data_IF_209244909799
#
_entry.id   IF_209244909799
#
_cell.length_a   1.000
_cell.length_b   1.000
_cell.length_c   1.000
_cell.angle_alpha   90.00
_cell.angle_beta   90.00
_cell.angle_gamma   90.00
#
_symmetry.space_group_name_H-M   'P 1'
#
loop_
_entity.id
_entity.type
_entity.pdbx_description
1 polymer ?
#
# COMPACT_ATOMS: atom_id res chain seq x y z
N UNK A 1 -4.77 -19.81 1.19
CA UNK A 1 -4.82 -18.33 0.99
C UNK A 1 -3.27 -17.99 0.53
N UNK A 2 -2.53 -17.14 -0.66
CA UNK A 2 -1.81 -17.24 -0.69
C UNK A 2 -1.20 -15.65 -0.01
N UNK A 3 -0.55 -15.58 1.07
CA UNK A 3 -0.43 -13.76 1.64
C UNK A 3 0.89 -13.45 0.81
N UNK A 4 1.26 -14.11 -0.26
CA UNK A 4 2.24 -13.18 -1.15
C UNK A 4 1.89 -12.34 -2.41
N UNK A 5 0.30 -12.29 -2.19
CA UNK A 5 -0.40 -11.51 -3.67
C UNK A 5 -1.29 -10.29 -3.39
N UNK A 6 -1.80 -9.10 -3.84
CA UNK A 6 -2.92 -8.42 -3.32
C UNK A 6 -4.34 -9.84 -3.81
N UNK A 7 -5.07 -8.98 -3.34
CA UNK A 7 -6.70 -9.74 -3.11
C UNK A 7 -7.17 -10.12 -4.09
N UNK A 8 -6.68 -9.67 -5.63
CA UNK A 8 -7.22 -10.47 -6.37
C UNK A 8 -6.30 -11.82 -6.96
N UNK A 9 -4.67 -11.82 -6.27
CA UNK A 9 -4.16 -13.00 -6.74
C UNK A 9 -3.17 -13.04 -7.89
N UNK A 10 -3.12 -12.29 -8.41
CA UNK A 10 -3.08 -11.90 -9.21
C UNK A 10 -1.10 -11.67 -9.34
N UNK A 11 -1.07 -10.37 -8.81
CA UNK A 11 -0.04 -8.84 -8.22
C UNK A 11 0.78 -9.36 -7.23
N UNK A 12 2.23 -10.32 -7.40
CA UNK A 12 2.96 -10.17 -6.36
C UNK A 12 3.13 -9.31 -5.60
N UNK A 13 3.35 -9.01 -4.47
CA UNK A 13 3.98 -8.67 -3.24
C UNK A 13 5.21 -8.40 -3.20
N UNK A 14 5.58 -7.35 -3.95
CA UNK A 14 7.11 -6.81 -3.74
C UNK A 14 7.71 -6.17 -2.37
N UNK A 15 6.67 -4.90 -1.80
CA UNK A 15 7.05 -4.44 -0.95
C UNK A 15 6.17 -4.28 0.05
N UNK A 16 6.26 -4.06 1.14
CA UNK A 16 4.95 -3.41 1.80
C UNK A 16 5.66 -2.21 3.04
N UNK A 17 4.57 -1.05 2.72
CA UNK A 17 4.65 -0.16 3.76
C UNK A 17 3.42 0.38 4.55
N UNK A 18 4.05 0.59 6.23
CA UNK A 18 3.12 0.47 7.14
C UNK A 18 2.92 2.22 7.61
N UNK A 19 2.17 2.33 7.79
CA UNK A 19 1.64 3.54 8.63
C UNK A 19 0.50 3.48 9.40
N UNK A 20 0.43 4.59 10.34
CA UNK A 20 -0.33 4.79 10.90
C UNK A 20 -1.42 6.36 10.53
N UNK A 21 -2.73 6.42 11.28
CA UNK A 21 -3.39 8.27 10.98
C UNK A 21 -2.28 9.02 11.75
N UNK A 22 -2.09 10.44 10.74
CA UNK A 22 -1.49 11.52 11.67
C UNK A 22 -2.34 12.53 11.52
N UNK A 23 -2.07 13.56 11.17
CA UNK A 23 -2.09 15.04 11.61
C UNK A 23 -3.05 15.52 9.97
N UNK A 24 -3.54 16.28 9.76
CA UNK A 24 -4.48 16.59 8.47
C UNK A 24 -3.10 16.91 7.07
N UNK A 25 -1.61 17.44 7.83
CA UNK A 25 -0.55 17.81 6.62
C UNK A 25 0.13 16.10 6.27
N UNK A 26 0.40 15.81 7.16
CA UNK A 26 0.78 14.37 7.34
C UNK A 26 -0.23 13.21 5.99
N UNK A 27 -1.01 13.50 6.09
CA UNK A 27 -1.98 13.04 4.94
C UNK A 27 -2.18 13.56 3.48
N UNK A 28 -2.16 14.76 4.00
CA UNK A 28 -1.94 15.09 2.42
C UNK A 28 -0.19 14.60 1.80
N UNK A 29 0.98 14.34 2.53
CA UNK A 29 2.10 13.94 2.27
C UNK A 29 1.81 12.55 1.76
N UNK A 30 0.94 11.84 2.49
CA UNK A 30 0.81 10.28 1.79
C UNK A 30 0.31 10.31 0.63
N UNK A 31 -1.10 10.96 0.34
CA UNK A 31 -1.77 11.10 -0.70
C UNK A 31 -0.72 11.56 -1.71
N UNK A 32 -0.14 12.64 -1.87
CA UNK A 32 1.08 12.93 -2.78
C UNK A 32 2.01 11.60 -2.88
N UNK A 33 2.57 11.06 -1.94
CA UNK A 33 3.39 10.24 -2.04
C UNK A 33 3.00 9.09 -2.64
N UNK A 34 1.58 8.50 -2.70
CA UNK A 34 0.30 7.67 -3.38
C UNK A 34 0.41 7.84 -4.67
N UNK A 35 0.07 8.93 -5.03
CA UNK A 35 0.70 9.28 -6.29
C UNK A 35 1.11 9.36 -6.90
N UNK A 36 2.32 9.98 -6.42
CA UNK A 36 3.98 9.80 -7.28
C UNK A 36 4.31 8.23 -7.26
N UNK A 37 3.94 7.36 -6.51
CA UNK A 37 3.91 5.54 -6.90
C UNK A 37 3.45 5.46 -7.85
N UNK A 38 2.24 5.76 -7.83
CA UNK A 38 1.43 5.75 -9.22
C UNK A 38 1.90 5.83 -10.87
N UNK A 39 2.57 6.93 -10.65
CA UNK A 39 3.07 7.99 -11.60
C UNK A 39 4.75 7.59 -12.22
N UNK A 40 5.33 6.48 -11.20
CA UNK A 40 6.34 5.79 -11.59
C UNK A 40 6.49 4.30 -11.84
N UNK A 41 4.85 3.93 -11.65
CA UNK A 41 4.20 2.64 -12.74
C UNK A 41 4.23 1.98 -11.57
N UNK A 42 3.88 2.12 -10.41
CA UNK A 42 3.43 0.99 -9.40
C UNK A 42 2.49 0.83 -8.98
N UNK A 43 1.96 -0.08 -8.12
CA UNK A 43 0.67 -0.59 -8.50
C UNK A 43 0.26 -1.03 -6.89
N UNK A 44 -0.73 -0.12 -6.26
CA UNK A 44 -0.78 -0.39 -5.15
C UNK A 44 -2.17 -1.01 -4.40
N UNK A 45 -2.04 -1.54 -3.49
CA UNK A 45 -3.26 -1.96 -2.52
C UNK A 45 -3.22 -1.89 -1.09
N UNK A 46 -4.29 -1.07 -0.29
CA UNK A 46 -4.51 -0.56 0.43
C UNK A 46 -4.90 -1.61 1.65
N UNK A 47 -4.17 -2.33 2.78
CA UNK A 47 -4.88 -2.89 3.86
C UNK A 47 -5.73 -1.66 4.62
N UNK A 48 -6.92 -1.95 4.94
CA UNK A 48 -7.29 -0.79 6.53
C UNK A 48 -7.03 -1.78 7.67
N UNK A 49 -6.58 -0.20 8.08
CA UNK A 49 -5.85 -0.41 9.99
C UNK A 49 -6.68 -1.33 10.60
N UNK A 50 -8.20 -1.51 10.42
CA UNK A 50 -8.70 -2.17 11.11
C UNK A 50 -8.83 -3.75 11.12
N UNK A 51 -7.92 -4.23 9.91
CA UNK A 51 -7.49 -5.43 9.83
C UNK A 51 -5.85 -5.81 10.66
N UNK A 52 -5.52 -4.91 10.87
CA UNK A 52 -4.05 -5.32 11.67
C UNK A 52 -4.13 -5.31 13.16
N UNK A 53 -3.08 -6.11 13.77
CA UNK A 53 -3.47 -6.80 14.79
C UNK A 53 -3.51 -5.78 15.98
N UNK A 54 -3.10 -4.35 15.79
CA UNK A 54 -2.98 -2.98 16.72
C UNK A 54 -4.65 -2.18 16.49
N UNK A 55 -5.11 -2.61 15.20
CA UNK A 55 -5.89 -1.82 14.46
C UNK A 55 -5.75 -0.16 14.63
N UNK A 56 -4.37 -0.27 14.45
CA UNK A 56 -4.02 1.11 13.77
C UNK A 56 -3.22 1.50 12.65
N UNK A 57 -2.79 0.16 12.56
CA UNK A 57 -1.83 0.31 11.38
C UNK A 57 -1.90 -0.43 9.98
N UNK A 58 -2.28 0.55 8.87
CA UNK A 58 -2.31 0.49 7.19
C UNK A 58 -1.48 -0.16 7.05
N UNK A 59 -1.32 -1.21 6.21
CA UNK A 59 -0.57 -1.41 4.74
C UNK A 59 -0.81 -1.71 3.70
N UNK A 60 0.41 -0.68 3.25
CA UNK A 60 0.29 -0.18 1.66
C UNK A 60 1.21 -0.78 0.68
N UNK A 61 0.62 -2.36 -0.02
CA UNK A 61 1.25 -2.93 -0.41
C UNK A 61 1.46 -2.77 -2.18
N UNK A 62 2.99 -2.60 -2.26
CA UNK A 62 3.35 -2.97 -3.41
C UNK A 62 3.84 -3.73 -4.43
N UNK A 63 3.18 -3.63 -5.79
CA UNK A 63 3.71 -4.68 -6.82
C UNK A 63 4.24 -3.39 -7.76
N UNK A 64 5.57 -4.02 -8.12
CA UNK A 64 6.33 -3.41 -9.56
C UNK A 64 6.38 -4.43 -10.50
N UNK A 65 5.30 -3.62 -12.22
CA UNK A 65 5.06 -4.67 -12.78
C UNK A 65 6.43 -4.58 -13.49
N UNK A 66 7.02 -6.16 -14.23
CA UNK A 66 7.99 -6.75 -14.90
C UNK A 66 8.42 -6.28 -16.20
N UNK A 67 6.66 -6.06 -16.83
CA UNK A 67 6.46 -5.53 -18.50
C UNK A 67 6.74 -3.82 -18.62
N UNK A 68 7.75 -3.76 -19.84
CA UNK A 68 8.01 -2.85 -20.33
C UNK A 68 7.74 -2.96 -21.52
#
# INVERSE_FOLDING_TARGET
MSTLFFRDGVRKIDFVLAFEDSDFRRNEYRDMFQKNLRKAGLELEIEDKSLSQDGKTYFLKLHAPTAF
#
